data_IF_106157371023
#
_entry.id   IF_106157371023
#
_cell.length_a   1.000
_cell.length_b   1.000
_cell.length_c   1.000
_cell.angle_alpha   90.00
_cell.angle_beta   90.00
_cell.angle_gamma   90.00
#
_symmetry.space_group_name_H-M   'P 1'
#
loop_
_entity.id
_entity.type
_entity.pdbx_description
1 polymer ?
#
# COMPACT_ATOMS: atom_id res chain seq x y z
N UNK A 1 -11.26 -2.93 -8.00
CA UNK A 1 -12.72 -2.02 -8.67
C UNK A 1 -13.86 -1.83 -8.79
N UNK A 2 -14.42 -1.10 -9.00
CA UNK A 2 -16.35 -0.56 -8.46
C UNK A 2 -17.13 -1.28 -9.94
N UNK A 3 -16.43 -2.22 -10.67
CA UNK A 3 -17.59 -2.63 -11.83
C UNK A 3 -18.66 -3.42 -10.94
N UNK A 4 -18.77 -3.84 -10.19
CA UNK A 4 -20.49 -4.22 -9.42
C UNK A 4 -20.80 -2.94 -8.74
N UNK A 5 -19.88 -1.79 -8.56
CA UNK A 5 -21.29 -0.67 -7.96
C UNK A 5 -22.68 -0.23 -8.78
N UNK A 6 -23.68 -0.47 -8.69
CA UNK A 6 -24.94 0.08 -9.58
C UNK A 6 -25.00 1.63 -9.87
N UNK A 7 -23.87 2.38 -8.95
CA UNK A 7 -23.81 3.95 -9.08
C UNK A 7 -22.68 4.13 -9.93
N UNK A 8 -21.66 3.40 -10.10
CA UNK A 8 -20.11 3.30 -10.76
C UNK A 8 -20.10 5.01 -11.94
N UNK A 9 -21.19 4.45 -13.02
CA UNK A 9 -21.50 5.64 -13.95
C UNK A 9 -21.81 6.97 -13.43
N UNK A 10 -22.92 7.05 -12.11
CA UNK A 10 -23.30 8.06 -11.73
C UNK A 10 -22.42 9.25 -11.00
N UNK A 11 -21.23 8.48 -10.29
CA UNK A 11 -20.07 8.91 -9.46
C UNK A 11 -19.14 9.37 -10.79
N UNK A 12 -18.62 8.88 -11.66
CA UNK A 12 -17.98 9.03 -12.72
C UNK A 12 -18.54 10.27 -13.42
N UNK A 13 -20.08 10.32 -13.65
CA UNK A 13 -20.40 11.80 -14.20
C UNK A 13 -20.16 12.78 -13.18
N UNK A 14 -20.60 12.63 -11.97
CA UNK A 14 -20.44 14.15 -11.01
C UNK A 14 -18.79 14.48 -10.40
N UNK A 15 -17.59 13.21 -10.76
CA UNK A 15 -16.39 13.72 -10.85
C UNK A 15 -16.27 14.42 -12.30
N UNK A 16 -16.33 13.99 -13.23
CA UNK A 16 -16.23 14.56 -14.11
C UNK A 16 -16.43 16.20 -14.16
N UNK A 17 -18.17 16.29 -14.10
CA UNK A 17 -18.44 17.72 -13.46
C UNK A 17 -17.54 18.18 -12.89
N UNK A 18 -17.57 18.03 -11.61
CA UNK A 18 -16.08 18.53 -10.62
C UNK A 18 -15.12 19.01 -11.57
N UNK A 19 -14.62 18.25 -11.97
CA UNK A 19 -13.61 18.10 -12.68
C UNK A 19 -13.42 19.71 -13.82
N UNK A 20 -14.49 19.44 -14.43
CA UNK A 20 -14.75 20.81 -15.53
C UNK A 20 -15.09 22.02 -14.94
N UNK A 21 -15.83 22.08 -13.45
CA UNK A 21 -15.99 23.50 -13.02
C UNK A 21 -14.50 23.97 -12.54
N UNK A 22 -13.64 23.39 -12.01
CA UNK A 22 -12.26 23.92 -12.20
C UNK A 22 -12.36 24.01 -10.62
N UNK A 23 -13.68 23.57 -9.69
CA UNK A 23 -13.68 23.59 -8.15
C UNK A 23 -12.34 22.39 -7.60
N UNK A 24 -11.94 23.18 -6.81
CA UNK A 24 -11.05 22.13 -6.23
C UNK A 24 -11.91 20.98 -4.82
N UNK A 25 -11.62 19.86 -5.24
CA UNK A 25 -12.36 18.70 -4.13
C UNK A 25 -10.65 18.59 -3.59
N UNK A 26 -10.95 18.21 -2.36
CA UNK A 26 -9.88 18.11 -1.36
C UNK A 26 -9.85 16.64 -1.53
N UNK A 27 -8.44 16.12 -1.53
CA UNK A 27 -8.09 14.58 -1.74
C UNK A 27 -9.06 13.84 -0.76
N UNK A 28 -10.02 12.25 -0.86
CA UNK A 28 -10.45 12.08 -0.02
C UNK A 28 -10.41 10.54 -0.54
N UNK A 29 -10.53 9.30 0.55
CA UNK A 29 -10.85 8.06 0.30
C UNK A 29 -12.18 7.58 0.13
N UNK A 30 -12.76 7.81 -1.05
CA UNK A 30 -14.21 6.82 -0.96
C UNK A 30 -14.12 5.48 -1.29
N UNK A 31 -14.98 5.58 0.16
CA UNK A 31 -15.15 4.46 0.45
C UNK A 31 -16.38 3.53 -0.53
N UNK A 32 -15.90 2.42 -1.27
CA UNK A 32 -17.08 1.51 -1.56
C UNK A 32 -17.23 -0.59 -1.46
N UNK A 33 -17.84 -0.27 -0.40
CA UNK A 33 -18.30 -1.90 -0.38
C UNK A 33 -18.25 -2.74 -1.61
N UNK A 34 -18.30 -2.53 -2.28
CA UNK A 34 -18.00 -3.14 -3.75
C UNK A 34 -16.61 -2.94 -4.64
N UNK A 35 -15.52 -2.72 -3.56
CA UNK A 35 -14.68 -2.62 -4.27
C UNK A 35 -13.84 -3.89 -4.34
N UNK A 36 -13.55 -4.62 -5.58
CA UNK A 36 -12.68 -5.63 -5.86
C UNK A 36 -11.59 -6.26 -6.34
N UNK A 37 -11.58 -7.02 -6.35
CA UNK A 37 -9.81 -7.39 -7.09
C UNK A 37 -10.08 -8.36 -8.89
N UNK A 38 -9.90 -7.76 -9.97
CA UNK A 38 -10.04 -7.95 -11.02
C UNK A 38 -8.53 -8.43 -11.59
N UNK A 39 -8.78 -9.78 -12.24
CA UNK A 39 -7.42 -10.26 -12.97
C UNK A 39 -8.07 -9.57 -14.80
N UNK A 40 -7.06 -9.46 -15.68
CA UNK A 40 -7.78 -9.06 -16.77
C UNK A 40 -6.15 -9.66 -17.84
N UNK A 41 -6.16 -10.05 -19.09
CA UNK A 41 -5.03 -10.45 -20.06
C UNK A 41 -4.88 -8.83 -20.10
N UNK A 42 -3.62 -8.51 -20.28
CA UNK A 42 -2.41 -6.96 -20.56
C UNK A 42 -3.06 -6.08 -21.92
N UNK A 43 -3.88 -6.45 -22.93
CA UNK A 43 -5.09 -6.26 -23.28
C UNK A 43 -6.26 -5.69 -23.00
N UNK A 44 -6.40 -5.81 -21.26
CA UNK A 44 -7.93 -5.74 -20.97
C UNK A 44 -8.87 -6.91 -21.19
N UNK A 45 -8.42 -7.64 -21.97
CA UNK A 45 -9.31 -8.69 -22.12
C UNK A 45 -9.42 -9.62 -21.13
N UNK A 46 -10.54 -10.41 -21.02
CA UNK A 46 -10.79 -11.76 -20.10
C UNK A 46 -10.58 -11.20 -18.62
N UNK A 47 -11.88 -10.44 -18.56
CA UNK A 47 -12.07 -9.84 -17.07
C UNK A 47 -12.42 -10.72 -16.28
N UNK A 48 -11.70 -10.78 -15.10
CA UNK A 48 -12.60 -11.81 -13.53
C UNK A 48 -12.24 -11.60 -12.88
N UNK A 49 -13.54 -11.26 -12.24
CA UNK A 49 -13.96 -11.10 -10.43
C UNK A 49 -12.87 -11.77 -9.54
N UNK A 50 -12.05 -11.78 -8.99
CA UNK A 50 -11.52 -12.76 -8.17
C UNK A 50 -11.78 -13.05 -7.11
N UNK A 51 -12.70 -11.95 -5.96
CA UNK A 51 -12.94 -12.18 -4.90
C UNK A 51 -14.00 -12.24 -4.03
N UNK A 52 -15.28 -11.65 -4.60
CA UNK A 52 -16.81 -12.19 -4.98
C UNK A 52 -17.24 -12.13 -3.27
N UNK A 53 -16.83 -10.77 -2.74
CA UNK A 53 -16.63 -10.22 -1.31
C UNK A 53 -17.95 -9.36 -0.94
N UNK A 54 -18.51 -9.04 0.14
CA UNK A 54 -18.57 -7.79 0.76
C UNK A 54 -17.95 -7.36 1.42
N UNK A 55 -17.30 -6.19 1.16
CA UNK A 55 -16.44 -5.07 1.70
C UNK A 55 -15.57 -4.47 0.32
N UNK A 56 -14.63 -3.94 1.20
CA UNK A 56 -13.34 -3.53 0.07
C UNK A 56 -12.12 -3.99 0.07
N UNK A 57 -12.25 -4.88 -1.53
CA UNK A 57 -10.58 -5.65 -1.54
C UNK A 57 -10.28 -5.00 -2.49
N UNK A 58 -9.02 -4.44 -1.93
CA UNK A 58 -7.64 -3.62 -3.20
C UNK A 58 -6.16 -3.72 -2.72
N UNK A 59 -5.52 -2.71 -3.42
CA UNK A 59 -3.89 -3.30 -3.16
C UNK A 59 -3.70 -4.56 -3.35
N UNK A 60 -4.11 -5.27 -4.09
CA UNK A 60 -3.71 -6.18 -4.77
C UNK A 60 -2.55 -6.22 -5.40
N UNK A 61 -1.03 -7.38 -4.92
CA UNK A 61 0.24 -7.76 -5.25
C UNK A 61 0.32 -9.12 -5.40
N UNK A 62 0.89 -9.93 -6.61
CA UNK A 62 1.67 -10.92 -7.03
C UNK A 62 2.66 -11.43 -6.20
N UNK A 63 2.57 -12.61 -5.88
CA UNK A 63 3.87 -13.54 -5.58
C UNK A 63 4.76 -13.44 -6.92
N UNK A 64 6.29 -13.83 -6.31
CA UNK A 64 7.09 -13.36 -7.36
C UNK A 64 6.84 -14.76 -8.54
N UNK A 65 6.39 -15.55 -8.08
CA UNK A 65 6.10 -16.92 -8.99
C UNK A 65 4.91 -17.23 -9.98
N UNK A 66 4.17 -15.72 -9.03
CA UNK A 66 2.96 -15.70 -9.63
C UNK A 66 1.61 -16.50 -9.45
N UNK A 67 1.82 -17.21 -8.62
CA UNK A 67 0.50 -18.32 -8.00
C UNK A 67 -0.28 -17.61 -6.64
N UNK A 68 0.16 -16.92 -6.23
CA UNK A 68 -0.52 -16.24 -5.00
C UNK A 68 -0.71 -14.50 -5.09
N UNK A 69 -1.76 -14.29 -4.31
CA UNK A 69 -2.06 -12.61 -4.65
C UNK A 69 -2.78 -12.27 -3.39
N UNK A 70 -1.64 -11.45 -2.60
CA UNK A 70 -1.88 -10.46 -1.50
C UNK A 70 -2.85 -9.19 -1.65
N UNK A 71 -3.49 -8.88 -0.96
CA UNK A 71 -4.26 -8.19 -0.69
C UNK A 71 -5.03 -7.47 0.38
N UNK A 72 -5.41 -6.34 0.67
CA UNK A 72 -5.86 -5.62 1.99
C UNK A 72 -7.68 -5.49 1.67
N UNK A 73 -8.07 -6.06 2.80
CA UNK A 73 -9.62 -6.51 2.90
C UNK A 73 -10.27 -6.37 4.35
N UNK A 74 -11.21 -5.47 4.57
CA UNK A 74 -12.24 -5.09 5.49
C UNK A 74 -13.49 -6.07 5.74
N UNK A 75 -12.96 -7.22 4.68
CA UNK A 75 -14.32 -8.47 4.36
C UNK A 75 -15.03 -8.82 5.54
N UNK A 76 -14.05 -9.30 6.39
CA UNK A 76 -14.38 -9.84 8.23
C UNK A 76 -15.56 -8.78 9.14
N UNK A 77 -15.57 -7.65 8.63
CA UNK A 77 -16.38 -6.85 8.95
C UNK A 77 -17.99 -7.14 8.07
N UNK A 78 -17.96 -7.82 7.32
CA UNK A 78 -19.42 -7.71 6.86
C UNK A 78 -19.67 -9.45 6.57
N UNK A 79 -18.83 -10.46 7.58
CA UNK A 79 -18.79 -11.54 7.22
C UNK A 79 -19.68 -12.10 8.39
N UNK A 80 -19.06 -11.31 9.58
CA UNK A 80 -19.98 -11.93 10.74
C UNK A 80 -20.83 -10.40 11.28
N UNK A 81 -21.54 -10.87 12.26
CA UNK A 81 -22.51 -9.51 13.36
C UNK A 81 -21.84 -8.96 13.58
N UNK A 82 -21.10 -7.85 13.27
CA UNK A 82 -20.63 -6.54 14.50
C UNK A 82 -21.57 -6.47 15.87
N UNK A 83 -20.76 -5.85 16.93
CA UNK A 83 -21.31 -5.41 18.14
C UNK A 83 -21.51 -3.88 17.69
N UNK A 84 -22.72 -3.04 18.48
CA UNK A 84 -22.58 -1.99 18.35
C UNK A 84 -21.58 -0.95 18.24
N UNK A 85 -20.60 -1.36 18.91
CA UNK A 85 -19.16 0.01 19.22
C UNK A 85 -18.65 -0.97 17.37
N UNK A 86 -18.50 -1.47 17.73
CA UNK A 86 -18.04 -2.02 15.94
C UNK A 86 -18.61 -1.48 14.61
N UNK A 87 -20.06 -1.73 14.86
CA UNK A 87 -20.69 -1.07 13.71
C UNK A 87 -20.75 0.37 14.00
N UNK A 88 -19.99 1.25 14.85
CA UNK A 88 -19.61 2.53 14.94
C UNK A 88 -18.40 2.89 14.46
N UNK A 89 -17.70 1.74 14.51
CA UNK A 89 -16.39 1.89 14.08
C UNK A 89 -16.11 2.08 12.45
N UNK A 90 -17.13 1.08 12.33
CA UNK A 90 -17.28 0.66 10.74
C UNK A 90 -17.54 1.69 9.70
N UNK A 91 -18.80 2.29 10.57
CA UNK A 91 -19.66 3.75 9.95
C UNK A 91 -18.82 5.08 9.85
N UNK A 92 -18.04 5.23 10.82
CA UNK A 92 -16.87 6.00 11.08
C UNK A 92 -15.93 6.21 10.22
N UNK A 93 -15.31 4.91 10.35
CA UNK A 93 -13.71 4.45 9.18
C UNK A 93 -13.75 3.03 8.68
N UNK A 94 -14.36 2.68 7.70
CA UNK A 94 -14.46 1.25 7.43
C UNK A 94 -12.99 1.12 7.22
N UNK A 95 -12.05 1.44 7.26
CA UNK A 95 -10.35 1.47 7.35
C UNK A 95 -9.79 0.26 8.33
N UNK A 96 -10.93 1.27 9.60
CA UNK A 96 -10.70 0.16 10.54
C UNK A 96 -10.25 -1.03 10.98
N UNK A 97 -10.99 -1.99 9.51
CA UNK A 97 -11.29 -3.31 9.72
C UNK A 97 -10.19 -3.61 8.35
N UNK A 98 -8.90 -3.28 8.15
CA UNK A 98 -8.94 -3.56 6.84
C UNK A 98 -7.95 -4.34 7.49
N UNK A 99 -7.52 -5.56 7.19
CA UNK A 99 -6.58 -6.83 6.77
C UNK A 99 -5.87 -6.79 5.66
N UNK A 100 -4.88 -7.86 6.62
CA UNK A 100 -4.19 -8.48 5.04
C UNK A 100 -4.27 -9.82 4.89
N UNK A 101 -4.92 -10.18 3.32
CA UNK A 101 -5.26 -10.83 2.96
C UNK A 101 -4.13 -11.99 1.69
N UNK A 102 -4.23 -13.16 1.65
CA UNK A 102 -3.64 -14.24 0.28
C UNK A 102 -4.56 -14.85 0.16
N UNK A 103 -4.64 -15.04 -1.23
CA UNK A 103 -5.47 -16.07 -2.37
C UNK A 103 -4.76 -16.87 -2.87
N UNK A 104 -4.96 -17.93 -3.89
CA UNK A 104 -4.52 -18.62 -5.20
C UNK A 104 -4.78 -17.19 -6.17
N UNK A 105 -3.88 -17.53 -7.24
CA UNK A 105 -3.90 -16.78 -8.36
C UNK A 105 -5.54 -16.48 -9.26
N UNK A 106 -5.66 -17.47 -9.03
CA UNK A 106 -7.08 -17.37 -9.54
C UNK A 106 -8.52 -17.43 -8.93
N UNK A 107 -8.05 -16.57 -7.57
CA UNK A 107 -9.15 -16.60 -6.38
C UNK A 107 -9.63 -17.42 -5.02
N UNK A 108 -8.95 -18.52 -5.74
CA UNK A 108 -9.45 -19.63 -4.90
C UNK A 108 -8.61 -19.09 -3.15
N UNK A 109 -8.52 -20.20 -2.44
CA UNK A 109 -8.08 -20.45 -1.15
C UNK A 109 -7.46 -19.36 -0.11
N UNK A 110 -8.62 -18.45 -0.05
CA UNK A 110 -8.36 -16.83 0.48
C UNK A 110 -7.92 -17.34 1.97
N UNK A 111 -6.84 -16.43 2.49
CA UNK A 111 -6.62 -16.20 4.17
C UNK A 111 -6.27 -15.29 4.32
N UNK A 112 -6.81 -14.50 5.54
CA UNK A 112 -6.68 -14.24 6.65
C UNK A 112 -4.81 -14.03 7.14
N UNK A 113 -4.05 -13.36 7.05
CA UNK A 113 -2.83 -13.16 7.51
C UNK A 113 -2.57 -12.38 8.93
N UNK A 114 -3.44 -11.04 8.93
CA UNK A 114 -3.46 -9.99 10.26
C UNK A 114 -4.75 -10.02 10.71
N UNK A 115 -4.64 -9.81 11.92
CA UNK A 115 -5.93 -9.75 12.98
C UNK A 115 -5.73 -8.33 13.61
N UNK A 116 -5.85 -6.96 13.07
CA UNK A 116 -4.95 -5.99 14.10
C UNK A 116 -6.39 -4.72 13.67
N UNK A 117 -6.77 -4.31 14.92
CA UNK A 117 -7.29 -2.59 14.77
C UNK A 117 -6.34 -1.65 14.09
N UNK A 118 -6.90 -1.17 13.04
CA UNK A 118 -6.22 -0.21 12.09
C UNK A 118 -6.22 -0.54 10.89
N UNK A 119 -5.76 -0.21 9.96
CA UNK A 119 -5.17 -0.49 8.15
C UNK A 119 -4.18 -0.72 8.12
N UNK A 120 -3.98 -1.87 8.02
CA UNK A 120 -3.20 -2.96 7.05
C UNK A 120 -3.04 -2.63 5.73
N UNK A 121 -2.26 -2.75 4.83
CA UNK A 121 -2.31 -2.38 3.77
C UNK A 121 -1.10 -2.15 2.99
N UNK A 122 -0.83 -1.87 1.52
CA UNK A 122 0.01 -1.87 0.48
C UNK A 122 1.18 -3.47 0.90
N UNK A 123 0.50 -4.40 0.57
CA UNK A 123 1.24 -5.35 0.47
C UNK A 123 2.35 -5.95 -0.28
N UNK A 124 3.54 -6.15 -0.30
CA UNK A 124 4.46 -6.44 -0.91
C UNK A 124 5.01 -7.74 -0.85
N UNK A 125 5.41 -8.60 -1.37
CA UNK A 125 6.44 -9.94 -1.17
C UNK A 125 7.99 -9.32 -1.20
N UNK A 126 8.68 -10.16 -0.98
CA UNK A 126 10.14 -9.74 -1.23
C UNK A 126 10.13 -10.42 -2.71
N UNK A 127 11.55 -10.30 -3.49
CA UNK A 127 12.19 -11.19 -4.60
C UNK A 127 11.73 -12.78 -4.33
N UNK A 128 12.33 -13.09 -3.46
CA UNK A 128 12.11 -14.46 -2.84
C UNK A 128 10.45 -15.22 -2.42
N UNK A 129 9.60 -14.26 -2.14
CA UNK A 129 8.25 -14.76 -2.01
C UNK A 129 8.29 -15.24 -0.36
N UNK A 130 9.07 -15.00 0.42
CA UNK A 130 9.55 -15.37 1.96
C UNK A 130 9.19 -14.81 2.64
N UNK A 131 8.86 -13.73 2.57
CA UNK A 131 8.17 -12.39 3.64
C UNK A 131 7.35 -11.38 2.92
N UNK A 132 6.83 -10.72 3.72
CA UNK A 132 5.65 -9.44 3.23
C UNK A 132 6.00 -8.93 4.21
N UNK A 133 5.91 -7.25 3.38
CA UNK A 133 6.14 -5.72 3.93
C UNK A 133 4.76 -5.30 3.78
N UNK A 134 4.42 -3.99 4.10
CA UNK A 134 3.17 -3.90 4.30
C UNK A 134 3.13 -2.37 5.90
N UNK A 135 2.19 -1.59 5.31
CA UNK A 135 2.03 -0.30 6.70
C UNK A 135 0.75 -1.06 7.23
N UNK A 136 0.88 -0.83 8.40
CA UNK A 136 -0.20 -0.47 9.71
C UNK A 136 -0.20 0.55 9.97
N UNK A 137 -1.66 1.38 10.00
CA UNK A 137 -2.22 2.45 10.92
C UNK A 137 -2.03 2.16 12.16
N UNK A 138 -2.02 3.46 12.82
CA UNK A 138 -2.77 2.90 14.30
C UNK A 138 -4.39 2.84 13.97
N UNK A 139 -4.94 2.29 15.81
CA UNK A 139 -6.40 2.61 15.15
C UNK A 139 -6.91 3.98 15.05
N UNK A 140 -6.28 4.95 15.24
CA UNK A 140 -6.66 6.33 15.53
C UNK A 140 -6.46 7.37 13.93
N UNK A 141 -5.83 6.39 13.02
CA UNK A 141 -5.52 6.85 11.80
C UNK A 141 -4.21 7.82 11.60
N UNK A 142 -3.79 8.31 13.30
CA UNK A 142 -3.09 9.21 12.60
C UNK A 142 -1.32 9.30 12.22
N UNK A 143 -1.39 7.83 12.81
CA UNK A 143 0.32 7.18 12.42
C UNK A 143 0.13 5.62 11.57
N UNK A 144 0.95 5.70 10.73
CA UNK A 144 1.55 4.44 10.21
C UNK A 144 2.88 3.91 10.51
N UNK A 145 3.35 2.39 10.61
CA UNK A 145 4.32 2.01 10.62
C UNK A 145 4.53 1.04 9.49
N UNK A 146 5.73 0.43 9.19
CA UNK A 146 6.57 -0.21 8.40
C UNK A 146 6.49 -1.74 9.31
N UNK A 147 6.12 -2.97 9.01
CA UNK A 147 6.05 -3.71 9.33
C UNK A 147 6.42 -5.29 8.17
N UNK A 148 7.12 -6.10 8.84
CA UNK A 148 7.44 -7.24 7.75
C UNK A 148 6.80 -8.66 8.65
N UNK A 149 6.58 -10.03 7.54
CA UNK A 149 5.89 -11.42 8.32
C UNK A 149 6.42 -11.77 7.35
N UNK A 150 6.76 -13.07 8.24
CA UNK A 150 6.62 -14.25 6.73
C UNK A 150 5.62 -14.43 5.92
N UNK A 151 5.48 -15.43 4.54
CA UNK A 151 4.80 -15.12 3.84
C UNK A 151 3.37 -16.16 4.20
N UNK A 152 3.79 -17.19 5.68
CA UNK A 152 2.55 -17.49 6.09
C UNK A 152 1.67 -16.41 6.54
N UNK A 153 2.02 -15.55 7.19
CA UNK A 153 1.77 -14.40 8.14
C UNK A 153 2.15 -14.47 9.35
N UNK A 154 3.39 -15.61 9.80
CA UNK A 154 3.90 -15.49 10.92
C UNK A 154 5.20 -14.56 11.42
N UNK A 155 5.27 -14.45 12.62
CA UNK A 155 6.78 -13.50 12.72
C UNK A 155 6.57 -12.28 12.33
N UNK A 156 5.53 -11.70 12.59
CA UNK A 156 5.10 -10.35 12.45
C UNK A 156 5.94 -9.38 13.45
N UNK A 157 6.48 -8.56 12.60
CA UNK A 157 7.59 -7.32 13.38
C UNK A 157 7.30 -6.19 12.83
N UNK A 158 7.55 -5.12 13.30
CA UNK A 158 7.50 -3.37 13.23
C UNK A 158 9.00 -3.33 12.89
N UNK A 159 9.21 -2.59 11.69
CA UNK A 159 10.34 -1.62 11.44
C UNK A 159 10.80 -0.63 11.49
N UNK A 160 9.86 0.66 11.67
CA UNK A 160 9.14 1.75 12.01
C UNK A 160 8.71 2.05 13.10
N UNK A 161 9.24 3.05 13.82
CA UNK A 161 8.51 3.46 15.15
C UNK A 161 8.70 4.65 15.68
N UNK A 162 8.67 5.84 14.59
CA UNK A 162 8.84 7.09 14.98
C UNK A 162 7.81 7.97 15.01
N UNK A 163 6.07 7.27 15.16
CA UNK A 163 4.47 7.70 15.51
C UNK A 163 4.50 8.84 14.70
N UNK A 164 5.00 9.18 13.04
CA UNK A 164 4.66 9.43 11.69
C UNK A 164 3.79 9.10 10.71
N UNK A 165 3.56 9.05 9.75
CA UNK A 165 3.07 8.40 8.85
C UNK A 165 4.45 7.58 7.48
N UNK A 166 4.49 6.36 8.00
CA UNK A 166 5.24 5.89 7.00
C UNK A 166 4.74 5.42 5.80
N UNK A 167 4.74 5.16 4.70
CA UNK A 167 3.96 4.77 3.61
C UNK A 167 4.86 4.05 2.26
N UNK A 168 4.19 3.24 1.78
CA UNK A 168 4.60 2.23 0.53
C UNK A 168 5.85 1.93 0.30
N UNK A 169 5.86 0.94 1.27
CA UNK A 169 7.50 0.50 1.50
C UNK A 169 7.36 -0.34 0.13
N UNK A 170 8.91 -0.34 0.18
CA UNK A 170 8.92 -1.42 -1.17
C UNK A 170 10.24 -2.15 -1.15
N UNK A 171 10.48 -3.71 -1.30
CA UNK A 171 11.79 -4.36 -1.05
C UNK A 171 12.80 -3.94 -2.31
N UNK A 172 14.07 -3.48 -1.92
CA UNK A 172 15.09 -4.08 -3.08
C UNK A 172 15.02 -4.94 -3.77
N UNK A 173 15.54 -5.76 -5.03
CA UNK A 173 15.50 -7.07 -5.65
C UNK A 173 16.26 -7.79 -4.88
N UNK A 174 17.60 -7.19 -4.49
CA UNK A 174 18.56 -7.83 -3.92
C UNK A 174 17.56 -8.56 -2.17
N UNK A 175 16.97 -7.96 -1.60
CA UNK A 175 16.45 -8.42 -0.62
C UNK A 175 17.26 -7.67 0.84
N UNK A 176 18.17 -7.09 0.27
CA UNK A 176 18.93 -6.22 1.32
C UNK A 176 18.70 -5.17 2.33
N UNK A 177 17.48 -4.65 1.42
CA UNK A 177 17.15 -3.41 2.31
C UNK A 177 15.79 -3.18 1.37
N UNK A 178 15.17 -1.98 2.37
CA UNK A 178 13.48 -1.39 2.24
C UNK A 178 13.93 -0.02 1.72
N UNK A 179 13.05 0.48 0.68
CA UNK A 179 12.79 2.43 0.55
C UNK A 179 11.47 2.23 1.04
N UNK A 180 11.03 3.45 1.95
CA UNK A 180 9.66 3.74 1.72
C UNK A 180 9.95 5.15 1.76
N UNK A 181 8.02 6.06 1.76
CA UNK A 181 7.80 7.39 2.13
C UNK A 181 7.70 7.21 3.61
N UNK A 182 7.90 8.83 4.30
CA UNK A 182 7.53 9.28 5.58
C UNK A 182 7.69 10.65 5.55
N UNK A 183 6.54 11.27 6.33
CA UNK A 183 6.53 12.66 6.93
C UNK A 183 7.35 13.06 8.08
N UNK A 184 8.56 12.40 8.59
CA UNK A 184 8.81 12.42 9.80
C UNK A 184 9.41 14.31 9.39
N UNK A 185 9.34 14.84 8.58
CA UNK A 185 10.15 16.13 8.28
C UNK A 185 9.38 17.36 8.72
N UNK A 186 7.91 16.67 8.61
CA UNK A 186 6.97 17.66 8.25
C UNK A 186 5.51 17.15 7.98
N UNK A 187 4.59 17.42 8.45
CA UNK A 187 2.81 16.85 7.64
C UNK A 187 2.99 17.07 6.31
N UNK A 188 3.35 17.52 5.32
CA UNK A 188 3.08 17.81 4.36
C UNK A 188 4.39 17.95 3.43
N UNK A 189 5.19 17.21 3.88
CA UNK A 189 6.89 16.92 3.34
C UNK A 189 7.24 15.77 3.52
N UNK A 190 6.34 14.47 2.39
CA UNK A 190 7.19 12.73 2.98
C UNK A 190 8.23 13.21 1.68
N UNK A 191 9.32 12.22 2.44
CA UNK A 191 10.35 11.89 1.40
C UNK A 191 10.69 10.59 1.93
N UNK A 192 11.54 10.15 0.55
CA UNK A 192 11.74 8.49 0.56
C UNK A 192 13.41 7.87 1.36
N UNK A 193 12.94 6.85 2.47
CA UNK A 193 13.93 6.83 3.32
C UNK A 193 13.82 5.38 2.86
N UNK A 194 15.07 5.05 3.26
CA UNK A 194 15.93 3.25 3.17
C UNK A 194 16.15 2.86 4.86
N UNK A 195 16.19 1.76 4.71
CA UNK A 195 16.08 0.46 5.80
C UNK A 195 16.77 -0.58 5.83
N UNK A 196 17.51 -1.11 6.84
CA UNK A 196 17.71 -2.54 6.19
C UNK A 196 16.38 -3.35 6.62
N UNK A 197 16.48 -4.78 6.47
CA UNK A 197 14.79 -5.54 6.57
C UNK A 197 15.03 -6.14 8.04
N UNK A 198 15.61 -5.73 8.92
CA UNK A 198 15.70 -6.17 10.56
C UNK A 198 14.96 -4.83 10.84
N UNK A 199 15.42 -3.89 10.57
CA UNK A 199 14.98 -2.63 11.05
C UNK A 199 16.20 -2.21 12.41
N UNK A 200 17.10 -2.95 12.27
CA UNK A 200 18.55 -2.52 13.00
C UNK A 200 18.99 -1.29 13.44
N UNK A 201 19.21 -0.59 11.97
CA UNK A 201 19.89 0.41 11.25
C UNK A 201 18.86 2.05 11.83
N UNK A 202 19.47 2.86 11.31
CA UNK A 202 18.83 4.05 11.52
C UNK A 202 18.53 4.21 9.88
N UNK A 203 17.43 4.85 9.63
CA UNK A 203 16.66 4.95 8.43
C UNK A 203 17.85 5.78 8.00
N UNK A 204 18.16 5.82 6.41
CA UNK A 204 19.36 6.98 5.83
C UNK A 204 18.10 7.50 4.97
N UNK A 205 18.27 8.77 4.78
CA UNK A 205 17.11 9.97 3.98
C UNK A 205 17.52 9.59 2.89
N UNK A 206 16.94 9.43 1.23
CA UNK A 206 16.96 9.28 0.15
C UNK A 206 16.52 10.51 -0.65
N UNK A 207 15.64 10.79 -0.75
CA UNK A 207 15.24 12.43 -1.36
C UNK A 207 15.07 13.38 0.00
N UNK A 208 15.65 14.41 -0.59
CA UNK A 208 15.62 15.94 0.19
C UNK A 208 14.58 17.19 -1.07
N UNK A 209 13.70 17.39 -1.12
CA UNK A 209 13.16 18.28 -1.86
C UNK A 209 11.67 18.71 -0.91
N UNK A 210 11.59 20.07 -1.14
CA UNK A 210 10.32 20.31 -0.54
C UNK A 210 8.85 19.51 -1.28
N UNK A 211 8.26 19.28 -0.39
CA UNK A 211 6.47 18.67 -1.28
C UNK A 211 6.53 17.09 -1.10
N UNK A 212 5.60 16.42 -1.45
CA UNK A 212 5.72 15.06 -1.20
C UNK A 212 6.81 14.22 -2.33
N UNK A 213 7.26 13.15 -1.88
CA UNK A 213 7.77 12.09 -2.74
C UNK A 213 7.66 11.07 -2.45
N UNK A 214 6.88 10.25 -2.45
CA UNK A 214 5.98 9.11 -2.35
C UNK A 214 5.95 7.61 -3.07
N UNK A 215 5.27 6.54 -2.77
CA UNK A 215 5.17 5.89 -2.88
C UNK A 215 7.09 4.76 -4.08
N UNK A 216 7.51 4.65 -4.00
CA UNK A 216 8.53 4.27 -4.36
C UNK A 216 9.01 3.26 -4.73
N UNK A 217 9.00 2.54 -6.38
CA UNK A 217 9.09 1.27 -6.55
C UNK A 217 10.57 1.44 -7.03
N UNK A 218 11.52 0.12 -7.10
CA UNK A 218 12.81 -0.41 -7.64
C UNK A 218 11.94 -1.10 -9.56
N UNK A 219 12.56 -0.78 -10.46
CA UNK A 219 12.73 -1.74 -11.27
C UNK A 219 13.06 -3.32 -10.79
N UNK A 220 12.91 -4.28 -11.89
CA UNK A 220 13.13 -5.50 -11.64
C UNK A 220 15.02 -5.76 -11.67
N UNK A 221 15.82 -4.87 -12.11
CA UNK A 221 17.07 -5.69 -12.07
C UNK A 221 17.81 -4.74 -10.79
N UNK A 222 16.70 -3.44 -10.30
CA UNK A 222 17.29 -2.75 -9.06
C UNK A 222 18.41 -1.66 -9.70
N UNK A 223 18.26 -1.21 -10.79
CA UNK A 223 19.22 -0.57 -11.09
C UNK A 223 18.89 0.94 -11.33
N UNK A 224 17.13 1.20 -11.19
CA UNK A 224 16.42 2.22 -11.27
C UNK A 224 15.12 1.98 -10.01
N UNK A 225 15.04 3.72 -9.61
CA UNK A 225 14.34 4.17 -8.64
C UNK A 225 13.13 4.76 -9.34
N UNK A 226 12.07 4.30 -9.16
CA UNK A 226 10.53 5.40 -9.40
C UNK A 226 9.74 5.22 -8.60
N UNK A 227 9.47 7.02 -8.77
CA UNK A 227 7.95 7.46 -7.31
C UNK A 227 7.41 8.90 -7.93
N UNK A 228 6.02 9.21 -7.09
CA UNK A 228 5.49 9.84 -7.02
C UNK A 228 5.96 11.25 -6.81
N UNK A 229 6.18 12.66 -7.07
CA UNK A 229 6.48 13.66 -6.25
C UNK A 229 5.90 14.72 -7.02
N UNK A 230 5.75 15.80 -5.99
CA UNK A 230 5.34 17.34 -6.70
C UNK A 230 6.38 18.28 -6.64
N UNK A 231 7.22 17.75 -6.75
CA UNK A 231 8.55 18.85 -6.58
C UNK A 231 8.49 19.70 -7.76
N UNK A 232 7.42 19.55 -9.06
CA UNK A 232 7.17 20.18 -10.38
C UNK A 232 7.24 21.76 -9.76
N UNK A 233 7.07 22.34 -11.26
CA UNK A 233 6.68 24.08 -10.93
C UNK A 233 4.81 23.81 -10.91
N UNK A 234 4.18 24.41 -9.79
CA UNK A 234 2.95 24.03 -9.69
C UNK A 234 2.43 23.21 -8.48
N UNK A 235 3.11 22.20 -8.63
CA UNK A 235 3.14 21.53 -7.41
C UNK A 235 2.18 19.81 -7.96
N UNK A 236 2.07 19.46 -9.00
CA UNK A 236 1.04 18.96 -9.59
C UNK A 236 2.23 17.28 -9.50
N UNK A 237 1.14 16.21 -9.28
CA UNK A 237 1.74 15.10 -8.91
C UNK A 237 2.45 14.39 -10.24
N UNK A 238 3.81 13.82 -10.46
CA UNK A 238 4.02 13.22 -11.71
C UNK A 238 4.99 12.30 -10.70
N UNK A 239 5.52 11.15 -11.71
CA UNK A 239 6.32 10.03 -11.75
C UNK A 239 7.91 10.69 -11.86
N UNK A 240 8.66 10.16 -11.36
CA UNK A 240 10.08 11.05 -11.53
C UNK A 240 10.76 8.91 -11.21
N UNK A 241 12.05 9.31 -12.11
CA UNK A 241 12.70 8.19 -12.14
C UNK A 241 14.31 8.38 -12.18
N UNK A 242 15.42 8.03 -11.28
CA UNK A 242 16.45 7.78 -11.21
C UNK A 242 17.16 6.58 -11.36
N UNK A 243 18.42 6.58 -12.15
CA UNK A 243 19.51 5.65 -11.78
C UNK A 243 19.92 5.69 -10.21
N UNK A 244 19.86 4.11 -9.53
CA UNK A 244 20.31 3.54 -8.23
C UNK A 244 21.50 3.12 -7.79
N UNK A 245 22.07 4.04 -7.35
CA UNK A 245 23.86 3.32 -6.75
C UNK A 245 23.74 2.41 -5.61
N UNK A 246 23.45 1.44 -5.94
CA UNK A 246 22.90 -0.11 -5.09
C UNK A 246 24.32 0.10 -4.26
N UNK A 247 25.49 -0.34 -4.17
CA UNK A 247 26.88 -0.20 -3.60
C UNK A 247 26.56 0.74 -2.81
N UNK A 248 26.42 2.39 -3.26
CA UNK A 248 26.40 3.50 -2.11
C UNK A 248 25.37 2.96 -1.09
N UNK A 249 24.24 2.64 -1.36
CA UNK A 249 22.92 2.05 -0.96
C UNK A 249 23.54 1.00 0.48
N UNK A 250 24.29 0.16 0.19
CA UNK A 250 25.26 -0.67 1.02
C UNK A 250 25.58 -0.28 2.18
N UNK A 251 26.68 0.75 1.46
CA UNK A 251 27.90 1.35 2.01
C UNK A 251 27.23 2.34 3.86
N UNK A 252 26.08 3.22 2.84
CA UNK A 252 25.52 4.05 3.68
C UNK A 252 24.34 3.31 4.85
N UNK A 253 23.89 1.89 4.87
CA UNK A 253 23.32 1.46 5.73
C UNK A 253 24.21 0.53 6.15
N UNK A 254 25.59 0.35 6.41
CA UNK A 254 26.29 -0.87 6.94
C UNK A 254 26.50 -2.02 6.93
N UNK A 255 25.66 -2.61 5.45
CA UNK A 255 25.61 -3.99 5.49
C UNK A 255 26.15 -4.52 3.95
N UNK A 256 28.00 -4.06 3.76
CA UNK A 256 28.83 -4.90 3.19
C UNK A 256 29.98 -5.43 3.61
#
# INVERSE_FOLDING_TARGET
>A
STHEDPNALAKQAEELAIRASGEARPYGWDYDPSYEIYAADSDGSNLVNLTHAAGYDAEGSYSPDGRTILFASNREAYARPLSKVEQGLLDDDASYFMDLYVMDADGSNVKQLTFSPGYDGGPFYNAEGTKILWRRFNPDGNSAEIWTMDADGSNQRQLTANGMVNWGPYYHPSGAYIIYSSNVLGHANFELFMIDPEGSSDPIRVTNTDGTDILPVFSPDGERLAWSTTRTPGGASQIHMADWDHELALELLGLQ
#
